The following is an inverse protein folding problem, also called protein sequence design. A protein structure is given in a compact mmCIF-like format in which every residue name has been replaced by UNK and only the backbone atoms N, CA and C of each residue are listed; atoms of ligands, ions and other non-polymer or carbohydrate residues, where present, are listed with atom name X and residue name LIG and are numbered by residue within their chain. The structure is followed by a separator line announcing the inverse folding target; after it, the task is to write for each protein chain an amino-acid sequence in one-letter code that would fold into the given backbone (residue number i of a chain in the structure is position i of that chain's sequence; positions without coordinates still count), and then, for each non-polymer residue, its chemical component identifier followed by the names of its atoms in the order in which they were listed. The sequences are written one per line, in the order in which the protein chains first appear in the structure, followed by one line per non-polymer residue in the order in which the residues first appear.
data_IF_401255152605
#
_entry.id   IF_401255152605
#
_cell.length_a   1.000
_cell.length_b   1.000
_cell.length_c   1.000
_cell.angle_alpha   90.00
_cell.angle_beta   90.00
_cell.angle_gamma   90.00
#
_symmetry.space_group_name_H-M   'P 1'
#
loop_
_entity.id
_entity.type
_entity.pdbx_description
1 polymer ?
#
# COMPACT_ATOMS: atom_id res chain seq x y z
N UNK A 1 -31.00 -3.11 13.04
CA UNK A 1 -31.14 -1.53 12.88
C UNK A 1 -29.74 -0.95 12.65
N UNK A 2 -28.84 -1.02 13.62
CA UNK A 2 -27.40 -0.01 13.69
C UNK A 2 -26.42 -0.87 12.62
N UNK A 3 -26.70 -2.31 12.62
CA UNK A 3 -25.75 -2.88 11.32
C UNK A 3 -26.30 -2.55 9.87
N UNK A 4 -27.79 -2.59 10.02
CA UNK A 4 -28.20 -2.31 8.43
C UNK A 4 -28.24 -0.45 8.10
N UNK A 5 -28.12 0.23 8.84
CA UNK A 5 -27.71 1.78 8.91
C UNK A 5 -26.49 1.76 8.37
N UNK A 6 -25.54 1.70 9.25
CA UNK A 6 -24.31 1.60 9.24
C UNK A 6 -23.56 0.94 8.18
N UNK A 7 -24.11 -0.41 7.54
CA UNK A 7 -23.67 -1.23 6.60
C UNK A 7 -22.32 -2.20 7.31
N UNK A 8 -22.60 -2.42 8.52
CA UNK A 8 -21.22 -3.38 9.06
C UNK A 8 -22.07 -4.64 9.72
N UNK A 9 -21.37 -4.93 9.05
CA UNK A 9 -21.62 -6.61 9.19
C UNK A 9 -20.28 -7.23 9.10
N UNK A 10 -20.00 -8.48 10.03
CA UNK A 10 -20.48 -8.49 11.38
C UNK A 10 -20.67 -7.43 12.60
N UNK A 11 -21.60 -6.99 13.26
CA UNK A 11 -21.06 -5.86 14.53
C UNK A 11 -21.14 -6.34 15.69
N UNK A 12 -20.30 -6.65 16.29
CA UNK A 12 -19.51 -7.21 17.93
C UNK A 12 -19.99 -5.80 18.74
N UNK A 13 -20.68 -6.04 19.97
CA UNK A 13 -21.38 -4.82 20.83
C UNK A 13 -20.85 -5.51 21.84
N UNK A 14 -19.77 -5.17 22.71
CA UNK A 14 -18.60 -5.30 24.04
C UNK A 14 -18.97 -4.79 25.13
N UNK A 15 -19.07 -5.19 26.54
CA UNK A 15 -19.21 -4.12 27.52
C UNK A 15 -18.52 -3.41 28.34
N UNK A 16 -17.20 -3.76 27.84
CA UNK A 16 -15.73 -3.21 28.29
C UNK A 16 -15.27 -3.25 27.30
N UNK A 17 -14.45 -1.78 27.14
CA UNK A 17 -12.86 -1.83 26.38
C UNK A 17 -12.13 -3.07 26.29
N UNK A 18 -11.68 -3.53 27.32
CA UNK A 18 -10.82 -4.46 26.85
C UNK A 18 -11.28 -5.72 26.29
N UNK A 19 -12.46 -6.03 26.07
CA UNK A 19 -13.35 -6.95 25.26
C UNK A 19 -13.03 -6.97 24.05
N UNK A 20 -13.08 -5.84 23.69
CA UNK A 20 -12.52 -5.23 21.68
C UNK A 20 -11.10 -5.36 20.95
N UNK A 21 -10.23 -5.72 20.05
CA UNK A 21 -9.78 -5.74 19.77
C UNK A 21 -8.47 -4.19 19.77
N UNK A 22 -7.05 -4.56 20.29
CA UNK A 22 -6.39 -3.67 20.66
C UNK A 22 -5.14 -3.44 19.87
N UNK A 23 -4.85 -4.37 19.21
CA UNK A 23 -3.97 -4.41 17.80
C UNK A 23 -4.80 -4.21 16.71
N UNK A 24 -4.05 -3.26 15.86
CA UNK A 24 -4.15 -3.08 14.10
C UNK A 24 -5.56 -2.69 14.67
N UNK A 25 -5.88 -1.73 15.12
CA UNK A 25 -6.98 -0.92 15.01
C UNK A 25 -7.45 0.87 14.71
N UNK A 26 -8.40 1.05 14.22
CA UNK A 26 -9.02 1.99 14.43
C UNK A 26 -9.58 2.19 14.98
N UNK A 27 -9.78 3.30 16.09
CA UNK A 27 -10.88 3.68 17.07
C UNK A 27 -11.58 5.18 17.26
N UNK A 28 -12.66 4.99 17.01
CA UNK A 28 -13.19 6.35 17.39
C UNK A 28 -14.47 6.55 18.27
N UNK A 29 -13.92 7.69 19.49
CA UNK A 29 -14.43 7.96 20.44
C UNK A 29 -15.98 8.87 20.53
N UNK A 30 -17.16 8.53 21.07
CA UNK A 30 -18.18 9.16 20.71
C UNK A 30 -18.99 9.39 22.33
N UNK A 31 -19.54 9.87 22.27
CA UNK A 31 -20.63 10.59 23.96
C UNK A 31 -20.61 9.74 24.52
N UNK A 32 -21.01 8.28 24.21
CA UNK A 32 -21.71 7.64 24.48
C UNK A 32 -21.07 5.92 24.36
N UNK A 33 -20.06 6.24 23.33
CA UNK A 33 -19.57 4.44 22.90
C UNK A 33 -18.05 4.88 22.25
N UNK A 34 -17.43 3.37 22.16
CA UNK A 34 -16.30 3.83 21.54
C UNK A 34 -16.64 2.48 20.11
N UNK A 35 -16.11 3.09 18.92
CA UNK A 35 -16.41 2.39 17.92
C UNK A 35 -14.90 1.58 17.63
N UNK A 36 -14.90 0.74 17.62
CA UNK A 36 -13.17 -0.31 17.25
C UNK A 36 -13.56 -1.02 16.01
N UNK A 37 -12.76 -0.52 14.83
CA UNK A 37 -12.72 -1.28 13.90
C UNK A 37 -11.17 -1.64 13.83
N UNK A 38 -11.29 -3.18 13.68
CA UNK A 38 -10.02 -4.00 13.82
C UNK A 38 -9.57 -4.16 11.90
N UNK A 39 -8.24 -3.18 11.87
CA UNK A 39 -8.19 -3.37 10.84
C UNK A 39 -7.07 -5.12 10.26
N UNK A 40 -7.01 -5.69 11.29
CA UNK A 40 -6.16 -6.49 11.47
C UNK A 40 -6.79 -7.50 10.24
N UNK A 41 -5.75 -8.38 9.12
CA UNK A 41 -6.72 -9.43 7.70
C UNK A 41 -7.39 -8.66 7.17
N UNK A 42 -7.52 -7.19 6.61
CA UNK A 42 -8.40 -6.53 5.89
C UNK A 42 -7.30 -6.36 4.62
N UNK A 43 -5.89 -6.17 5.39
CA UNK A 43 -4.70 -5.92 3.91
C UNK A 43 -3.39 -6.89 4.31
N UNK A 44 -3.15 -7.90 3.82
CA UNK A 44 -1.28 -8.62 4.20
C UNK A 44 -0.16 -7.44 3.94
N UNK A 45 -0.26 -6.70 4.81
CA UNK A 45 0.84 -5.67 4.77
C UNK A 45 2.46 -6.53 4.74
N UNK A 46 2.73 -7.78 4.72
CA UNK A 46 3.72 -8.49 4.19
C UNK A 46 3.54 -8.84 2.86
N UNK A 47 2.09 -8.97 2.64
CA UNK A 47 2.43 -9.46 1.05
C UNK A 47 2.60 -8.12 0.26
N UNK A 48 1.81 -6.77 0.44
CA UNK A 48 1.52 -5.61 -0.16
C UNK A 48 3.52 -4.96 0.06
N UNK A 49 3.82 -4.99 0.96
CA UNK A 49 5.47 -4.74 0.78
C UNK A 49 6.41 -5.73 -0.30
N UNK A 50 6.38 -6.88 -0.23
CA UNK A 50 6.71 -7.75 -0.81
C UNK A 50 6.63 -7.41 -2.69
N UNK A 51 5.48 -6.86 -2.66
CA UNK A 51 4.58 -6.70 -4.02
C UNK A 51 5.81 -5.64 -4.36
N UNK A 52 5.52 -4.35 -3.42
CA UNK A 52 6.17 -3.21 -3.63
C UNK A 52 7.36 -3.22 -3.80
N UNK A 53 8.44 -4.07 -2.97
CA UNK A 53 9.50 -3.94 -3.29
C UNK A 53 10.07 -4.80 -4.23
N UNK A 54 9.12 -5.58 -5.23
CA UNK A 54 9.56 -6.29 -6.38
C UNK A 54 9.39 -4.87 -7.34
N UNK A 55 8.73 -4.18 -7.44
CA UNK A 55 8.30 -3.00 -8.34
C UNK A 55 9.28 -2.00 -8.64
N UNK A 56 9.61 -2.00 -7.28
CA UNK A 56 10.67 -0.92 -6.87
C UNK A 56 12.30 -1.77 -7.86
N UNK A 57 12.35 -2.84 -7.33
CA UNK A 57 13.96 -3.54 -8.01
C UNK A 57 13.53 -3.95 -9.60
N UNK A 58 12.49 -3.97 -10.01
CA UNK A 58 12.14 -3.87 -11.64
C UNK A 58 12.49 -2.79 -12.06
N UNK A 59 12.03 -1.72 -11.64
CA UNK A 59 12.19 -0.24 -11.69
C UNK A 59 13.62 0.00 -11.83
N UNK A 60 14.06 0.41 -10.99
CA UNK A 60 15.67 0.18 -10.75
C UNK A 60 16.71 -0.39 -11.55
N UNK A 61 16.13 -1.78 -11.87
CA UNK A 61 17.17 -2.41 -12.59
C UNK A 61 16.55 -1.76 -14.46
N UNK A 62 14.96 -1.08 -14.74
CA UNK A 62 15.09 -0.31 -15.51
C UNK A 62 15.70 0.81 -16.12
N UNK A 63 16.19 1.28 -15.32
CA UNK A 63 16.65 2.90 -14.87
C UNK A 63 18.18 2.32 -15.03
N UNK A 64 18.99 1.33 -14.71
CA UNK A 64 20.14 1.43 -14.60
C UNK A 64 20.98 0.49 -16.04
N UNK A 65 19.82 -0.15 -16.81
CA UNK A 65 19.71 -0.23 -18.25
C UNK A 65 19.83 0.58 -18.96
N UNK A 66 18.76 1.72 -18.94
CA UNK A 66 18.85 2.94 -19.70
C UNK A 66 20.01 3.78 -19.95
N UNK A 67 20.28 3.88 -18.52
CA UNK A 67 21.59 4.68 -18.07
C UNK A 67 23.00 3.99 -18.51
N UNK A 68 23.00 2.49 -18.41
CA UNK A 68 24.13 1.83 -19.17
C UNK A 68 24.11 2.25 -20.52
N UNK A 69 22.72 2.04 -21.39
CA UNK A 69 22.78 2.35 -23.22
C UNK A 69 22.92 3.86 -23.13
N UNK A 70 22.44 4.77 -22.32
CA UNK A 70 23.02 6.00 -22.75
C UNK A 70 24.41 6.51 -22.88
N UNK A 71 25.26 5.76 -21.62
CA UNK A 71 26.66 6.28 -21.18
C UNK A 71 27.75 5.47 -22.15
N UNK A 72 26.89 4.48 -23.03
CA UNK A 72 27.53 3.81 -24.18
C UNK A 72 27.27 4.63 -25.27
N UNK A 73 29.27 4.92 -25.45
CA UNK A 73 29.61 5.98 -27.38
C UNK A 73 28.92 5.66 -28.13
N UNK A 74 28.88 3.83 -28.50
CA UNK A 74 28.72 3.35 -29.70
C UNK A 74 26.94 3.54 -29.74
N UNK A 75 26.19 3.31 -28.82
CA UNK A 75 25.05 3.79 -28.97
C UNK A 75 24.54 5.19 -29.09
N UNK A 76 25.13 5.93 -28.18
CA UNK A 76 24.78 7.63 -28.65
C UNK A 76 25.44 7.71 -30.45
N UNK A 77 26.42 7.77 -30.70
CA UNK A 77 26.86 7.96 -32.20
C UNK A 77 26.07 7.36 -32.80
N UNK A 78 25.05 6.02 -32.84
CA UNK A 78 24.95 5.01 -33.92
C UNK A 78 23.24 5.67 -33.73
N UNK A 79 22.55 6.04 -32.80
CA UNK A 79 20.98 6.15 -32.79
C UNK A 79 20.71 7.89 -33.29
N UNK A 80 19.45 7.37 -33.84
CA UNK A 80 19.23 8.98 -34.99
C UNK A 80 19.11 9.93 -33.89
N UNK A 81 19.88 10.94 -34.35
CA UNK A 81 19.64 12.10 -33.61
C UNK A 81 17.99 12.91 -32.50
N UNK A 82 16.68 12.54 -33.36
CA UNK A 82 15.84 12.43 -33.09
C UNK A 82 15.67 12.05 -31.59
N UNK A 83 16.13 10.67 -31.17
CA UNK A 83 15.99 9.43 -30.03
C UNK A 83 17.07 10.00 -28.87
N UNK A 84 18.17 11.06 -29.27
CA UNK A 84 19.01 11.24 -27.88
C UNK A 84 18.95 12.88 -27.56
N UNK A 85 17.97 12.79 -27.26
CA UNK A 85 17.90 14.54 -26.94
C UNK A 85 17.61 14.67 -25.30
N UNK A 86 18.13 15.43 -24.35
CA UNK A 86 18.06 15.29 -23.08
C UNK A 86 16.72 15.60 -22.49
#
# INVERSE_FOLDING_TARGET
MIETLARARPLHMVAARAEAPDEQVVTQVLDRAEVVLPLGGLVDLARERARLDKQIAEAEGHEARIEAKLANPGFTVKAPSAFVAR
#
